data_IF_298167422815
#
_entry.id   IF_298167422815
#
_cell.length_a   1.000
_cell.length_b   1.000
_cell.length_c   1.000
_cell.angle_alpha   90.00
_cell.angle_beta   90.00
_cell.angle_gamma   90.00
#
_symmetry.space_group_name_H-M   'P 1'
#
loop_
_entity.id
_entity.type
_entity.pdbx_description
1 polymer ?
#
# COMPACT_ATOMS: atom_id res chain seq x y z
N UNK A 1 17.16 2.96 23.61
CA UNK A 1 17.04 3.68 21.99
C UNK A 1 15.87 3.26 22.34
N UNK A 2 14.45 4.14 21.71
CA UNK A 2 13.11 4.01 22.06
C UNK A 2 13.01 3.24 20.71
N UNK A 3 12.77 2.05 20.75
CA UNK A 3 11.82 1.07 19.58
C UNK A 3 10.94 2.06 19.45
N UNK A 4 11.09 2.80 18.27
CA UNK A 4 9.95 3.44 17.55
C UNK A 4 9.10 2.07 16.84
N UNK A 5 7.92 2.39 17.23
CA UNK A 5 6.76 1.43 16.87
C UNK A 5 7.19 1.35 15.51
N UNK A 6 7.21 0.56 14.18
CA UNK A 6 7.39 0.77 12.86
C UNK A 6 5.62 0.67 12.62
N UNK A 7 5.13 1.55 11.43
CA UNK A 7 3.44 1.50 11.36
C UNK A 7 3.61 0.63 10.69
N UNK A 8 2.02 0.27 11.70
CA UNK A 8 1.09 -0.63 10.94
C UNK A 8 0.51 -0.19 9.36
N UNK A 9 0.40 -1.31 8.47
CA UNK A 9 0.07 0.01 7.39
C UNK A 9 -1.96 -1.66 6.72
N UNK A 10 -2.51 -0.49 6.16
CA UNK A 10 -4.00 -1.53 5.62
C UNK A 10 -3.98 -0.92 4.11
N UNK A 11 -3.75 -2.13 3.74
CA UNK A 11 -3.88 -1.31 2.17
C UNK A 11 -4.89 -1.74 1.61
N UNK A 12 -6.23 -0.96 1.18
CA UNK A 12 -7.68 -1.42 0.87
C UNK A 12 -7.54 -1.55 -0.51
N UNK A 13 -7.93 -2.31 -0.97
CA UNK A 13 -8.39 -2.57 -2.73
C UNK A 13 -9.86 -2.57 -2.99
N UNK A 14 -10.31 -1.28 -3.83
CA UNK A 14 -11.72 -1.22 -4.10
C UNK A 14 -11.75 -1.40 -5.85
N UNK A 15 -12.65 -2.13 -5.89
CA UNK A 15 -12.98 -2.56 -7.58
C UNK A 15 -14.22 -1.72 -8.10
N UNK A 16 -14.27 -1.46 -9.03
CA UNK A 16 -15.21 -0.91 -9.89
C UNK A 16 -16.93 -1.44 -9.69
N UNK A 17 -17.31 -2.65 -9.36
CA UNK A 17 -18.19 -3.24 -8.71
C UNK A 17 -18.22 -3.08 -7.71
N UNK A 18 -17.84 -2.43 -6.49
CA UNK A 18 -17.81 -2.05 -4.98
C UNK A 18 -17.71 -3.03 -4.16
N UNK A 19 -16.45 -4.04 -5.00
CA UNK A 19 -15.88 -4.81 -4.20
C UNK A 19 -14.89 -4.51 -3.55
N UNK A 20 -14.56 -5.09 -2.56
CA UNK A 20 -13.58 -4.56 -1.40
C UNK A 20 -12.58 -6.08 -0.31
N UNK A 21 -11.25 -5.48 -0.44
CA UNK A 21 -10.22 -6.21 -0.11
C UNK A 21 -8.98 -5.81 1.08
N UNK A 22 -9.00 -5.83 2.21
CA UNK A 22 -7.98 -5.12 3.02
C UNK A 22 -7.19 -6.29 3.34
N UNK A 23 -6.12 -5.77 2.76
CA UNK A 23 -4.36 -6.75 3.30
C UNK A 23 -3.56 -5.78 4.89
N UNK A 24 -3.76 -6.38 5.71
CA UNK A 24 -2.35 -5.61 7.06
C UNK A 24 -1.50 -6.13 6.46
N UNK A 25 -0.66 -4.99 6.75
CA UNK A 25 0.72 -5.31 6.81
C UNK A 25 1.61 -4.38 8.02
N UNK A 26 2.56 -5.58 9.17
CA UNK A 26 3.01 -5.27 10.44
C UNK A 26 4.09 -5.23 10.19
N UNK A 27 5.34 -4.56 10.49
CA UNK A 27 6.58 -4.66 10.36
C UNK A 27 6.99 -5.56 11.11
N UNK A 28 7.69 -6.45 11.21
CA UNK A 28 8.57 -7.09 11.61
C UNK A 28 10.25 -6.77 11.62
N UNK A 29 11.02 -7.33 12.50
CA UNK A 29 12.57 -7.21 12.83
C UNK A 29 13.08 -6.92 11.30
N UNK A 30 12.83 -7.56 10.31
CA UNK A 30 13.50 -7.42 8.71
C UNK A 30 12.84 -7.09 7.51
N UNK A 31 11.09 -6.95 7.57
CA UNK A 31 10.58 -6.74 6.62
C UNK A 31 8.84 -6.49 7.28
N UNK A 32 8.26 -6.05 6.02
CA UNK A 32 6.51 -6.08 6.25
C UNK A 32 6.20 -7.48 6.01
N UNK A 33 5.55 -7.87 6.35
CA UNK A 33 4.77 -9.36 6.92
C UNK A 33 3.15 -9.34 6.95
N UNK A 34 2.47 -9.74 6.05
CA UNK A 34 1.04 -9.70 6.10
C UNK A 34 0.82 -10.19 7.16
N UNK A 35 -0.27 -9.55 8.03
CA UNK A 35 -1.00 -10.92 9.29
C UNK A 35 -1.92 -10.88 9.30
N UNK A 36 -2.64 -9.55 8.82
CA UNK A 36 -4.41 -10.08 8.17
C UNK A 36 -4.95 -9.49 7.09
N UNK A 37 -5.38 -10.18 6.41
CA UNK A 37 -6.70 -10.03 4.97
C UNK A 37 -8.22 -10.59 5.50
N UNK A 38 -8.84 -9.35 4.53
CA UNK A 38 -9.76 -9.70 4.80
C UNK A 38 -10.93 -10.92 3.97
N UNK A 39 -9.72 -10.80 2.61
CA UNK A 39 -10.72 -11.41 1.76
C UNK A 39 -11.48 -10.63 0.93
N UNK A 40 -11.99 -11.14 0.13
CA UNK A 40 -12.92 -9.97 -0.93
C UNK A 40 -14.59 -9.82 -0.33
N UNK A 41 -14.92 -8.63 -0.34
CA UNK A 41 -16.53 -8.96 0.31
C UNK A 41 -17.25 -7.41 -0.38
N UNK A 42 -18.38 -7.67 -1.13
CA UNK A 42 -18.93 -9.52 -1.00
C UNK A 42 -18.65 -10.77 -1.26
N UNK A 43 -18.53 -10.32 -2.76
CA UNK A 43 -18.07 -11.38 -3.53
C UNK A 43 -16.45 -11.12 -4.01
N UNK A 44 -16.03 -11.43 -4.87
CA UNK A 44 -14.50 -11.50 -5.56
C UNK A 44 -15.06 -10.38 -6.45
N UNK A 45 -14.32 -9.50 -7.02
CA UNK A 45 -14.07 -8.54 -8.34
C UNK A 45 -14.53 -8.57 -9.46
N UNK A 46 -15.55 -8.68 -10.27
CA UNK A 46 -15.75 -8.57 -11.63
C UNK A 46 -15.26 -8.15 -12.57
N UNK A 47 -15.41 -6.65 -12.25
CA UNK A 47 -14.78 -5.39 -12.36
C UNK A 47 -13.19 -4.97 -12.04
N UNK A 48 -12.20 -4.19 -12.84
CA UNK A 48 -10.79 -3.95 -12.05
C UNK A 48 -10.58 -3.23 -11.10
N UNK A 49 -10.01 -2.99 -11.01
CA UNK A 49 -9.17 -2.25 -9.53
C UNK A 49 -9.74 -0.61 -9.71
N UNK A 50 -10.85 0.54 -8.65
CA UNK A 50 -10.95 1.47 -9.39
C UNK A 50 -10.32 2.55 -8.37
N UNK A 51 -9.85 1.71 -7.05
CA UNK A 51 -8.76 3.06 -6.11
C UNK A 51 -8.40 1.97 -5.06
N UNK A 52 -7.44 2.61 -4.71
CA UNK A 52 -6.83 1.72 -3.32
C UNK A 52 -6.60 2.83 -2.01
N UNK A 53 -6.69 2.65 -1.31
CA UNK A 53 -6.75 3.57 0.38
C UNK A 53 -5.85 2.92 0.83
N UNK A 54 -4.49 3.38 1.34
CA UNK A 54 -3.47 3.09 2.24
C UNK A 54 -2.90 3.66 3.46
N UNK A 55 -3.82 3.40 4.64
CA UNK A 55 -3.94 3.56 6.12
C UNK A 55 -2.54 3.59 6.43
N UNK A 56 -2.18 4.29 7.09
CA UNK A 56 -0.41 3.94 7.32
C UNK A 56 -0.79 4.21 9.23
N UNK A 57 -0.37 3.23 10.35
CA UNK A 57 -0.72 3.73 11.71
C UNK A 57 0.60 3.57 12.32
N UNK A 58 1.29 4.98 12.74
CA UNK A 58 2.14 4.68 13.87
C UNK A 58 2.17 4.38 15.67
N UNK A 59 0.96 5.13 16.02
CA UNK A 59 0.46 5.19 17.07
C UNK A 59 -1.26 5.27 16.95
N UNK A 60 -1.77 5.39 17.79
CA UNK A 60 -3.09 5.81 18.31
C UNK A 60 -3.39 6.78 17.62
N UNK A 61 -2.53 8.04 17.79
CA UNK A 61 -2.65 9.60 17.54
C UNK A 61 -1.68 10.26 15.97
N UNK A 62 -1.05 9.37 15.33
CA UNK A 62 -0.72 9.56 13.88
C UNK A 62 -1.19 8.66 12.81
N UNK A 63 -2.05 9.20 12.18
CA UNK A 63 -2.53 7.80 11.21
C UNK A 63 -2.25 9.09 10.03
N UNK A 64 -2.22 8.40 8.81
CA UNK A 64 -2.02 8.45 7.13
C UNK A 64 -2.92 7.85 5.91
N UNK A 65 -3.06 9.09 5.07
CA UNK A 65 -4.06 7.87 4.29
C UNK A 65 -3.70 8.58 2.89
N UNK A 66 -3.32 7.56 2.26
CA UNK A 66 -3.26 8.05 0.69
C UNK A 66 -3.83 7.39 -0.30
N UNK A 67 -3.88 7.65 -1.43
CA UNK A 67 -4.81 7.22 -2.46
C UNK A 67 -4.12 6.78 -3.74
N UNK A 68 -4.24 5.37 -4.59
CA UNK A 68 -3.90 5.43 -5.54
C UNK A 68 -5.30 4.80 -6.60
N UNK A 69 -5.15 5.09 -7.65
CA UNK A 69 -6.48 5.32 -8.92
C UNK A 69 -5.74 3.61 -9.55
N UNK A 70 -6.91 3.05 -9.95
CA UNK A 70 -6.72 1.93 -10.26
C UNK A 70 -5.28 1.68 -11.53
N UNK A 71 -4.66 2.56 -12.15
CA UNK A 71 -3.46 2.41 -13.43
C UNK A 71 -2.27 2.59 -12.19
N UNK A 72 -2.32 3.44 -11.72
CA UNK A 72 -0.94 3.62 -9.96
C UNK A 72 -1.20 2.33 -9.85
N UNK A 73 -2.47 1.57 -8.94
CA UNK A 73 -2.29 0.28 -8.28
C UNK A 73 -1.85 -0.54 -9.27
N UNK A 74 -2.45 -0.56 -10.89
CA UNK A 74 -1.87 -1.61 -11.75
C UNK A 74 -0.14 -1.79 -12.13
N UNK A 75 0.47 -0.72 -11.75
CA UNK A 75 1.81 -0.04 -12.40
C UNK A 75 2.41 -0.75 -11.23
N UNK A 76 1.82 -0.22 -9.90
CA UNK A 76 2.66 -0.71 -8.49
C UNK A 76 2.56 -2.13 -8.69
N UNK A 77 1.66 -3.40 -8.64
CA UNK A 77 1.90 -4.36 -8.85
C UNK A 77 2.60 -4.75 -9.70
N UNK A 78 2.24 -4.70 -11.04
CA UNK A 78 3.42 -4.91 -12.09
C UNK A 78 4.77 -4.69 -11.74
N UNK A 79 5.14 -4.00 -11.28
CA UNK A 79 6.95 -3.37 -11.14
C UNK A 79 7.01 -3.47 -10.01
N UNK A 80 6.42 -4.45 -9.10
CA UNK A 80 6.39 -4.88 -7.29
C UNK A 80 7.07 -3.84 -6.47
N UNK A 81 6.79 -2.68 -6.23
CA UNK A 81 6.91 -1.00 -5.98
C UNK A 81 6.25 -1.18 -4.61
N UNK A 82 5.05 -1.87 -4.32
CA UNK A 82 4.05 -2.16 -2.56
C UNK A 82 5.29 -2.13 -2.10
N UNK A 83 6.71 -3.41 -1.98
CA UNK A 83 7.12 -3.90 -0.21
C UNK A 83 8.20 -2.73 -0.55
N UNK A 84 8.55 -1.78 -1.53
CA UNK A 84 9.93 -0.59 -0.95
C UNK A 84 9.10 0.10 -0.84
N UNK A 85 7.97 0.48 -1.10
CA UNK A 85 7.06 1.98 -0.40
C UNK A 85 6.75 1.75 0.85
N UNK A 86 6.48 0.54 1.25
CA UNK A 86 6.21 0.22 2.97
C UNK A 86 7.69 -0.03 3.43
N UNK A 87 8.73 -0.45 3.22
CA UNK A 87 9.90 -0.17 3.87
C UNK A 87 10.57 1.37 3.57
N UNK A 88 10.50 2.02 2.75
CA UNK A 88 10.54 3.60 2.63
C UNK A 88 9.71 4.34 3.89
N UNK A 89 8.24 3.62 4.13
CA UNK A 89 7.94 4.29 5.33
C UNK A 89 7.90 3.62 6.57
N UNK A 90 8.59 2.44 6.80
CA UNK A 90 9.19 1.97 7.75
C UNK A 90 10.58 2.62 8.28
N UNK A 91 11.27 2.99 7.48
CA UNK A 91 12.61 3.51 7.25
C UNK A 91 12.42 5.11 8.17
N UNK A 92 11.30 5.57 7.98
CA UNK A 92 11.13 7.02 8.44
C UNK A 92 10.67 7.99 7.36
N UNK A 93 10.29 8.28 6.23
CA UNK A 93 10.44 8.86 5.18
C UNK A 93 8.76 9.39 5.15
N UNK A 94 8.72 10.58 4.36
CA UNK A 94 7.06 11.24 4.54
C UNK A 94 6.40 9.86 3.61
N UNK A 95 4.86 9.76 3.57
CA UNK A 95 4.64 8.74 3.41
C UNK A 95 4.26 8.88 1.56
N UNK A 96 3.77 10.64 1.70
CA UNK A 96 3.52 11.33 0.38
C UNK A 96 4.42 11.01 -0.27
N UNK A 97 5.75 11.41 -0.05
CA UNK A 97 7.12 11.44 -0.56
C UNK A 97 6.99 10.26 -1.18
N UNK A 98 7.49 8.72 -0.69
CA UNK A 98 7.61 7.59 -0.38
C UNK A 98 6.50 7.09 -1.69
N UNK A 99 5.56 7.49 -1.49
CA UNK A 99 4.47 7.12 -2.61
C UNK A 99 4.70 7.81 -4.25
N UNK A 100 5.32 8.66 -4.13
CA UNK A 100 5.38 10.21 -5.32
C UNK A 100 6.84 9.14 -6.01
N UNK A 101 8.04 8.43 -5.59
CA UNK A 101 9.35 8.34 -5.70
C UNK A 101 8.34 6.84 -6.78
N UNK A 102 7.75 5.74 -5.22
CA UNK A 102 7.44 4.80 -6.32
C UNK A 102 6.49 4.67 -7.38
N UNK A 103 5.77 5.68 -7.18
CA UNK A 103 4.98 5.62 -8.70
C UNK A 103 5.95 6.05 -9.99
N UNK A 104 6.68 7.24 -9.28
CA UNK A 104 7.86 7.66 -10.30
C UNK A 104 8.26 6.45 -11.40
N UNK A 105 9.02 5.71 -10.32
CA UNK A 105 10.05 4.23 -10.83
C UNK A 105 8.88 3.61 -11.15
N UNK A 106 7.54 3.24 -11.24
CA UNK A 106 6.77 2.65 -11.66
C UNK A 106 6.66 3.09 -13.17
N UNK A 107 6.94 4.25 -13.33
CA UNK A 107 6.19 4.89 -14.58
C UNK A 107 7.36 4.96 -15.76
N UNK A 108 8.88 5.11 -14.96
CA UNK A 108 9.60 4.76 -15.80
C UNK A 108 10.02 3.72 -16.45
N UNK A 109 9.47 2.50 -15.57
CA UNK A 109 10.21 0.88 -15.55
C UNK A 109 8.95 0.77 -17.19
N UNK A 110 7.38 1.37 -16.98
CA UNK A 110 6.45 1.07 -18.48
C UNK A 110 6.66 1.76 -18.87
N UNK A 111 7.85 2.99 -19.38
CA UNK A 111 8.14 3.63 -20.54
C UNK A 111 9.66 2.99 -21.12
N UNK A 112 9.95 2.12 -20.69
CA UNK A 112 11.23 1.02 -20.79
C UNK A 112 10.79 -0.10 -21.62
N UNK A 113 9.56 -0.97 -21.62
CA UNK A 113 8.98 -1.83 -21.79
C UNK A 113 8.50 -1.71 -23.13
#
# INVERSE_FOLDING_TARGET
>A
MSDAKKPSVHYTVISADGCERTTSYGADSCRYEVYHDTGWSPREPELQTARVEIEICWSASRHETLQLDGDQHRDMEMYDRLPELLDAIASGDEPQVALEEALSDAARLAMAC
#
